data_IF_578826150148
#
_entry.id   IF_578826150148
#
_cell.length_a   1.000
_cell.length_b   1.000
_cell.length_c   1.000
_cell.angle_alpha   90.00
_cell.angle_beta   90.00
_cell.angle_gamma   90.00
#
_symmetry.space_group_name_H-M   'P 1'
#
loop_
_entity.id
_entity.type
_entity.pdbx_description
1 polymer ?
#
# COMPACT_ATOMS: atom_id res chain seq x y z
N UNK A 1 16.48 13.86 -18.56
CA UNK A 1 16.99 12.46 -17.81
C UNK A 1 16.35 11.88 -16.82
N UNK A 2 16.25 10.51 -17.56
CA UNK A 2 16.10 8.96 -17.12
C UNK A 2 16.12 9.21 -15.48
N UNK A 3 15.35 9.20 -14.34
CA UNK A 3 15.81 8.98 -13.26
C UNK A 3 16.13 7.45 -13.55
N UNK A 4 17.02 6.85 -13.22
CA UNK A 4 16.94 5.64 -13.10
C UNK A 4 16.96 5.20 -11.66
N UNK A 5 15.95 5.14 -10.80
CA UNK A 5 16.19 5.07 -9.64
C UNK A 5 16.43 3.69 -9.07
N UNK A 6 18.06 3.68 -8.63
CA UNK A 6 18.83 2.14 -8.07
C UNK A 6 17.38 2.27 -7.21
N UNK A 7 17.30 0.71 -7.08
CA UNK A 7 16.75 0.16 -5.94
C UNK A 7 17.70 0.04 -4.88
N UNK A 8 16.50 1.31 -4.05
CA UNK A 8 17.37 1.16 -2.40
C UNK A 8 17.39 0.14 -1.59
N UNK A 9 18.16 -0.65 -1.12
CA UNK A 9 18.25 -1.48 0.26
C UNK A 9 16.64 -1.37 0.86
N UNK A 10 15.81 -2.37 0.72
CA UNK A 10 14.59 -1.87 0.93
C UNK A 10 13.50 -2.23 0.33
N UNK A 11 13.48 -2.38 -0.94
CA UNK A 11 12.97 -2.55 -1.98
C UNK A 11 12.01 -3.81 -2.14
N UNK A 12 11.07 -4.21 -1.80
CA UNK A 12 10.39 -5.71 -2.29
C UNK A 12 9.28 -5.43 -3.26
N UNK A 13 9.26 -6.50 -4.25
CA UNK A 13 8.76 -6.97 -5.56
C UNK A 13 7.95 -7.89 -5.00
N UNK A 14 6.49 -7.43 -5.10
CA UNK A 14 5.52 -8.62 -4.91
C UNK A 14 4.56 -8.64 -6.23
N UNK A 15 5.05 -9.76 -6.57
CA UNK A 15 4.05 -10.33 -7.72
C UNK A 15 2.39 -10.92 -7.39
N UNK A 16 1.59 -10.13 -7.70
CA UNK A 16 0.10 -11.06 -7.81
C UNK A 16 0.16 -12.18 -7.95
N UNK A 17 -0.77 -12.92 -7.42
CA UNK A 17 -1.13 -14.57 -7.74
C UNK A 17 -2.13 -14.44 -9.12
N UNK A 18 -2.78 -13.13 -9.06
CA UNK A 18 -4.36 -13.11 -10.50
C UNK A 18 -3.57 -12.00 -10.76
N UNK A 19 -3.61 -11.42 -12.05
CA UNK A 19 -3.58 -10.17 -12.60
C UNK A 19 -4.05 -9.36 -12.21
N UNK A 20 -4.01 -8.32 -12.02
CA UNK A 20 -4.97 -7.30 -11.26
C UNK A 20 -5.32 -5.85 -12.15
N UNK A 21 -6.61 -5.97 -13.02
CA UNK A 21 -7.07 -4.94 -13.90
C UNK A 21 -7.67 -3.69 -13.62
N UNK A 22 -6.80 -2.27 -13.12
CA UNK A 22 -6.70 -1.47 -12.87
C UNK A 22 -6.34 -0.14 -14.08
N UNK A 23 -7.81 0.37 -13.92
CA UNK A 23 -7.80 1.90 -14.45
C UNK A 23 -7.35 1.65 -16.02
N UNK A 24 -7.47 -0.03 -16.90
CA UNK A 24 -7.11 -0.34 -18.29
C UNK A 24 -5.62 -1.08 -18.38
N UNK A 25 -5.15 -0.91 -17.15
CA UNK A 25 -3.46 -1.46 -17.43
C UNK A 25 -3.73 -3.15 -15.89
N UNK A 26 -3.07 -3.75 -16.97
CA UNK A 26 -2.81 -4.72 -16.14
C UNK A 26 -1.84 -4.56 -15.31
N UNK A 27 -2.06 -5.26 -13.61
CA UNK A 27 -0.62 -5.49 -13.26
C UNK A 27 -0.40 -6.90 -12.65
N UNK A 28 1.00 -7.32 -13.18
CA UNK A 28 1.22 -8.38 -12.57
C UNK A 28 1.95 -8.63 -11.46
N UNK A 29 2.51 -7.40 -11.02
CA UNK A 29 3.35 -7.20 -9.84
C UNK A 29 3.59 -5.70 -9.84
N UNK A 30 4.01 -5.75 -8.29
CA UNK A 30 4.25 -4.17 -7.78
C UNK A 30 5.76 -3.81 -7.16
N UNK A 31 6.24 -2.84 -7.01
CA UNK A 31 7.29 -2.88 -6.29
C UNK A 31 7.20 -2.16 -5.16
N UNK A 32 6.77 -2.88 -3.78
CA UNK A 32 6.77 -1.98 -2.45
C UNK A 32 8.36 -1.29 -1.72
N UNK A 33 7.94 0.07 -1.85
CA UNK A 33 8.91 0.48 -1.51
C UNK A 33 8.76 1.30 0.29
N UNK A 34 9.05 0.76 1.15
CA UNK A 34 8.30 1.05 2.70
C UNK A 34 9.58 2.21 3.16
N UNK A 35 10.63 2.15 3.27
CA UNK A 35 11.58 3.16 3.23
C UNK A 35 11.85 4.03 2.47
N UNK A 36 10.96 4.41 1.37
CA UNK A 36 10.84 5.94 0.79
C UNK A 36 9.74 6.77 1.26
N UNK A 37 9.14 5.46 2.24
CA UNK A 37 7.86 6.70 2.74
C UNK A 37 8.23 7.44 4.20
N UNK A 38 7.93 8.93 3.85
CA UNK A 38 8.43 9.58 4.92
C UNK A 38 6.88 9.89 5.96
N UNK A 39 7.06 10.71 7.29
CA UNK A 39 6.01 10.44 8.39
C UNK A 39 5.05 11.26 7.67
N UNK A 40 5.13 12.23 6.36
CA UNK A 40 3.92 13.37 5.84
C UNK A 40 3.33 12.29 5.02
N UNK A 41 3.35 11.18 4.53
CA UNK A 41 2.71 10.13 3.69
C UNK A 41 1.87 9.34 4.31
N UNK A 42 2.53 8.50 5.88
CA UNK A 42 1.91 8.07 6.72
C UNK A 42 0.40 9.04 7.19
N UNK A 43 1.12 10.46 7.83
CA UNK A 43 -0.24 11.47 7.93
C UNK A 43 -0.95 11.20 6.84
N UNK A 44 -0.67 11.64 5.43
CA UNK A 44 -1.36 11.83 4.66
C UNK A 44 -2.51 10.33 4.28
N UNK A 45 -1.75 9.33 3.94
CA UNK A 45 -2.66 8.58 4.37
C UNK A 45 -3.94 8.14 5.23
N UNK A 46 -3.37 8.46 6.65
CA UNK A 46 -4.11 8.48 7.75
C UNK A 46 -5.46 9.62 7.55
N UNK A 47 -5.22 10.74 6.63
CA UNK A 47 -6.23 11.65 6.86
C UNK A 47 -7.20 10.95 5.85
N UNK A 48 -6.44 10.57 4.51
CA UNK A 48 -7.61 10.04 2.93
C UNK A 48 -8.06 8.81 4.11
N UNK A 49 -7.31 7.96 4.81
CA UNK A 49 -8.73 7.26 5.71
C UNK A 49 -9.42 7.30 6.54
N UNK A 50 -9.43 8.51 7.14
CA UNK A 50 -10.17 8.90 7.98
C UNK A 50 -11.54 9.74 7.26
N UNK A 51 -10.99 10.44 6.19
CA UNK A 51 -12.06 11.10 5.25
C UNK A 51 -13.16 10.07 4.77
N UNK A 52 -12.86 8.68 4.59
CA UNK A 52 -13.27 7.95 4.13
C UNK A 52 -13.90 6.80 5.31
N UNK A 53 -14.00 7.23 5.99
CA UNK A 53 -13.99 5.99 7.45
C UNK A 53 -15.33 7.31 8.39
N UNK A 54 -15.56 8.19 7.58
CA UNK A 54 -16.88 9.10 8.09
C UNK A 54 -17.83 8.99 9.39
N UNK A 55 -16.94 8.50 10.68
CA UNK A 55 -17.73 8.09 12.13
C UNK A 55 -17.01 6.80 12.48
N UNK A 56 -16.23 6.08 11.87
CA UNK A 56 -16.32 5.08 12.20
C UNK A 56 -14.66 5.24 13.75
N UNK A 57 -14.78 5.03 14.89
CA UNK A 57 -13.77 5.01 16.06
C UNK A 57 -12.77 3.61 15.62
N UNK A 58 -12.12 3.71 14.67
CA UNK A 58 -10.73 2.76 14.67
C UNK A 58 -10.36 3.23 15.83
N UNK A 59 -10.35 2.02 16.83
CA UNK A 59 -9.25 2.70 17.83
C UNK A 59 -7.72 2.13 17.89
N UNK A 60 -7.28 1.27 16.71
CA UNK A 60 -5.54 1.06 16.15
C UNK A 60 -5.77 1.13 14.57
N UNK A 61 -5.29 2.26 13.72
CA UNK A 61 -5.15 1.99 12.51
C UNK A 61 -4.36 1.17 12.25
N UNK A 62 -3.17 1.05 12.75
CA UNK A 62 -1.99 -0.25 12.84
C UNK A 62 -2.79 -1.21 12.03
N UNK A 63 -3.56 -1.81 12.71
CA UNK A 63 -4.33 -3.30 12.85
C UNK A 63 -5.89 -3.31 11.33
N UNK A 64 -5.93 -2.17 10.93
CA UNK A 64 -6.87 -1.81 10.20
C UNK A 64 -6.37 -2.08 8.24
N UNK A 65 -6.99 -3.13 7.86
CA UNK A 65 -6.58 -3.63 6.75
C UNK A 65 -7.26 -2.30 5.64
N UNK A 66 -8.24 -1.97 5.74
CA UNK A 66 -8.19 -0.75 4.77
C UNK A 66 -6.77 0.68 4.73
N UNK A 67 -6.35 0.89 6.38
CA UNK A 67 -5.53 1.76 6.52
C UNK A 67 -3.88 1.07 5.79
N UNK A 68 -3.91 -0.69 6.53
CA UNK A 68 -2.60 -0.73 5.75
C UNK A 68 -2.38 -0.52 4.22
N UNK A 69 -3.41 -0.74 3.67
CA UNK A 69 -3.68 -0.46 1.85
C UNK A 69 -3.20 0.58 1.46
N UNK A 70 -3.87 1.38 2.28
CA UNK A 70 -3.16 3.16 2.01
C UNK A 70 -1.51 3.03 1.93
N UNK A 71 -1.09 2.73 3.09
CA UNK A 71 0.83 2.18 3.15
C UNK A 71 1.15 1.78 2.37
N UNK A 72 0.69 0.89 1.85
CA UNK A 72 0.69 -0.76 0.80
C UNK A 72 0.75 0.49 -0.50
N UNK A 73 -0.25 1.35 -1.23
CA UNK A 73 -0.57 1.90 -2.05
C UNK A 73 0.67 2.94 -2.45
N UNK A 74 1.14 3.54 -0.99
CA UNK A 74 1.89 4.86 -1.26
C UNK A 74 3.14 3.88 -1.48
N UNK A 75 3.48 2.68 -0.78
CA UNK A 75 4.84 2.30 -0.73
C UNK A 75 5.04 1.64 -2.10
N UNK A 76 3.87 1.35 -2.77
CA UNK A 76 4.34 0.94 -4.36
C UNK A 76 3.99 2.15 -5.47
N UNK A 77 3.45 3.06 -5.06
CA UNK A 77 3.51 4.47 -5.81
C UNK A 77 1.91 3.59 -6.44
N UNK A 78 1.12 3.52 -6.35
CA UNK A 78 -0.49 2.96 -6.96
C UNK A 78 -1.12 3.32 -6.18
N UNK A 79 -2.51 3.72 -6.78
CA UNK A 79 -3.68 3.93 -6.45
C UNK A 79 -4.21 2.93 -5.37
N UNK A 80 -5.07 3.23 -4.56
CA UNK A 80 -5.17 2.26 -3.04
C UNK A 80 -6.57 1.26 -3.54
N UNK A 81 -7.07 2.12 -4.62
CA UNK A 81 -8.15 1.35 -5.75
C UNK A 81 -7.60 -0.06 -6.26
N UNK A 82 -6.40 0.20 -6.73
CA UNK A 82 -5.50 -1.13 -7.69
C UNK A 82 -5.68 -2.25 -6.05
N UNK A 83 -4.79 -2.10 -4.84
CA UNK A 83 -4.35 -2.45 -4.15
C UNK A 83 -5.82 -3.48 -3.54
N UNK A 84 -7.15 -2.79 -3.55
CA UNK A 84 -8.51 -3.21 -2.65
C UNK A 84 -9.09 -3.78 -3.96
N UNK A 85 -8.33 -4.02 -5.07
CA UNK A 85 -9.04 -5.04 -6.37
C UNK A 85 -8.44 -6.12 -6.20
N UNK A 86 -7.29 -6.35 -5.97
CA UNK A 86 -6.59 -7.27 -5.63
C UNK A 86 -7.49 -8.64 -5.10
N UNK A 87 -7.22 -9.65 -5.31
CA UNK A 87 -7.64 -11.09 -4.51
C UNK A 87 -7.25 -11.15 -3.38
N UNK A 88 -8.29 -11.38 -2.68
CA UNK A 88 -8.31 -11.41 -1.14
C UNK A 88 -7.03 -11.55 -0.18
N UNK A 89 -6.43 -12.55 -1.15
CA UNK A 89 -4.94 -13.62 -0.51
C UNK A 89 -4.38 -12.43 -0.74
N UNK A 90 -3.99 -11.97 -1.97
CA UNK A 90 -3.04 -10.88 -2.44
C UNK A 90 -3.15 -9.92 -1.71
N UNK A 91 -4.13 -8.74 -1.66
CA UNK A 91 -4.85 -8.04 -0.61
C UNK A 91 -4.36 -8.32 0.99
N UNK A 92 -4.89 -9.45 1.58
CA UNK A 92 -4.34 -10.06 2.93
C UNK A 92 -2.52 -10.23 3.08
N UNK A 93 -1.88 -10.76 2.12
CA UNK A 93 -0.76 -10.36 2.04
C UNK A 93 -0.12 -9.23 2.25
N UNK A 94 -0.49 -8.00 1.34
CA UNK A 94 0.05 -6.62 1.77
C UNK A 94 -0.32 -6.11 2.83
N UNK A 95 -1.18 -6.14 3.27
CA UNK A 95 -1.78 -6.25 4.55
C UNK A 95 -0.98 -6.12 5.42
N UNK A 96 -1.04 -7.04 5.51
CA UNK A 96 0.35 -8.03 6.81
C UNK A 96 1.75 -7.40 6.60
N UNK A 97 2.45 -7.19 5.51
CA UNK A 97 3.05 -6.56 5.41
C UNK A 97 3.47 -5.26 5.89
N UNK A 98 2.53 -4.01 5.16
CA UNK A 98 2.32 -2.90 6.04
C UNK A 98 1.99 -2.93 7.77
N UNK A 99 1.36 -4.10 7.98
CA UNK A 99 1.07 -4.37 9.47
C UNK A 99 2.49 -4.33 9.95
N UNK A 100 3.32 -5.32 9.71
CA UNK A 100 4.39 -5.68 10.15
C UNK A 100 5.78 -4.25 10.25
N UNK A 101 5.66 -3.54 9.22
CA UNK A 101 6.16 -1.92 8.81
C UNK A 101 5.56 -1.22 10.04
N UNK A 102 4.28 -1.19 10.21
CA UNK A 102 3.90 -0.28 11.26
C UNK A 102 3.38 -0.12 12.80
N UNK A 103 3.97 -1.61 13.14
CA UNK A 103 4.42 -2.66 14.52
C UNK A 103 5.74 -2.85 14.78
N UNK A 104 6.84 -1.87 13.85
CA UNK A 104 8.50 -1.84 14.33
C UNK A 104 8.96 -0.89 14.61
#
# INVERSE_FOLDING_TARGET
MEDEKKPAEGVEVYTFARPVSFEGTEYKEITLDFDKLSGDDILSCDRQYRAEQRGGSTFTPELDKAYQAYIVARAAGVHVGLIRSASAKDFTRLALRAQNFLLL
#
